data_IF_563881253949
#
_entry.id   IF_563881253949
#
_cell.length_a   1.000
_cell.length_b   1.000
_cell.length_c   1.000
_cell.angle_alpha   90.00
_cell.angle_beta   90.00
_cell.angle_gamma   90.00
#
_symmetry.space_group_name_H-M   'P 1'
#
loop_
_entity.id
_entity.type
_entity.pdbx_description
1 polymer ?
#
# COMPACT_ATOMS: atom_id res chain seq x y z
N UNK A 1 -7.14 26.96 -7.13
CA UNK A 1 -6.01 26.39 -6.39
C UNK A 1 -6.14 24.92 -6.92
N UNK A 2 -5.33 24.65 -8.00
CA UNK A 2 -5.52 23.61 -8.21
C UNK A 2 -4.26 22.64 -7.54
N UNK A 3 -4.83 21.81 -6.40
CA UNK A 3 -4.15 20.94 -5.62
C UNK A 3 -3.40 19.94 -6.62
N UNK A 4 -2.08 19.34 -5.84
CA UNK A 4 -1.27 17.98 -6.46
C UNK A 4 -1.78 17.14 -6.19
N UNK A 5 -2.65 16.24 -7.08
CA UNK A 5 -2.95 14.91 -6.70
C UNK A 5 -2.14 13.77 -6.24
N UNK A 6 -2.34 13.03 -5.36
CA UNK A 6 -1.25 11.70 -5.15
C UNK A 6 -1.50 10.54 -5.19
N UNK A 7 -0.55 10.04 -6.20
CA UNK A 7 -0.68 8.15 -5.67
C UNK A 7 0.13 7.80 -4.87
N UNK A 8 -1.26 7.14 -3.69
CA UNK A 8 -0.28 6.13 -2.92
C UNK A 8 -0.19 4.71 -3.35
N UNK A 9 1.01 4.39 -3.36
CA UNK A 9 1.60 2.81 -4.34
C UNK A 9 1.79 1.96 -2.82
N UNK A 10 0.78 0.81 -2.80
CA UNK A 10 1.73 -0.20 -2.02
C UNK A 10 1.92 -1.32 -3.22
N UNK A 11 3.40 -1.41 -2.96
CA UNK A 11 4.22 -2.79 -3.76
C UNK A 11 4.31 -3.95 -2.42
N UNK A 12 3.56 -5.35 -3.32
CA UNK A 12 3.47 -6.27 -1.99
C UNK A 12 4.63 -7.65 -2.64
N UNK A 13 5.37 -8.46 -1.64
CA UNK A 13 6.45 -9.14 -2.43
C UNK A 13 5.90 -10.03 -3.32
N UNK A 14 6.85 -10.92 -3.40
CA UNK A 14 6.28 -11.89 -4.67
C UNK A 14 5.73 -13.33 -4.05
N UNK A 15 6.21 -13.19 -2.56
CA UNK A 15 5.57 -14.16 -1.93
C UNK A 15 4.45 -13.79 -1.00
N UNK A 16 3.75 -12.64 -1.13
CA UNK A 16 2.22 -12.58 -0.54
C UNK A 16 1.68 -13.04 -1.30
N UNK A 17 0.28 -13.89 -0.56
CA UNK A 17 -0.92 -14.54 -0.91
C UNK A 17 -1.60 -12.92 -1.58
N UNK A 18 -2.07 -13.51 -2.58
CA UNK A 18 -3.00 -11.86 -3.15
C UNK A 18 -4.17 -11.82 -2.69
N UNK A 19 -4.92 -13.08 -1.88
CA UNK A 19 -6.46 -12.97 -1.66
C UNK A 19 -6.55 -11.66 -0.22
N UNK A 20 -5.61 -11.81 0.48
CA UNK A 20 -6.20 -10.71 1.48
C UNK A 20 -5.71 -9.22 0.82
N UNK A 21 -4.72 -9.19 -0.26
CA UNK A 21 -4.86 -7.81 -0.81
C UNK A 21 -6.09 -7.47 -1.65
N UNK A 22 -6.31 -9.13 -2.00
CA UNK A 22 -7.90 -8.38 -3.20
C UNK A 22 -9.00 -8.09 -2.20
N UNK A 23 -9.03 -8.52 -0.48
CA UNK A 23 -10.01 -8.26 0.45
C UNK A 23 -10.24 -6.91 0.45
N UNK A 24 -8.44 -6.52 0.98
CA UNK A 24 -8.11 -5.26 1.14
C UNK A 24 -8.98 -3.89 0.08
N UNK A 25 -8.70 -4.69 -1.12
CA UNK A 25 -9.35 -3.75 -2.51
C UNK A 25 -10.96 -3.69 -1.95
N UNK A 26 -11.51 -4.62 -1.72
CA UNK A 26 -13.20 -4.34 -1.58
C UNK A 26 -13.57 -3.84 -0.25
N UNK A 27 -12.61 -3.84 0.90
CA UNK A 27 -13.17 -3.56 1.89
C UNK A 27 -13.24 -1.89 2.04
N UNK A 28 -11.74 -1.42 1.21
CA UNK A 28 -11.64 0.02 0.94
C UNK A 28 -12.66 0.69 -0.16
N UNK A 29 -13.13 -0.21 -0.72
CA UNK A 29 -14.26 0.26 -1.93
C UNK A 29 -15.64 0.39 -1.27
N UNK A 30 -15.67 -0.15 -0.37
CA UNK A 30 -17.12 -0.49 0.76
C UNK A 30 -16.85 0.48 1.84
N UNK A 31 -15.92 0.60 1.89
CA UNK A 31 -15.54 1.50 3.93
C UNK A 31 -15.51 3.04 2.61
N UNK A 32 -15.13 3.30 1.59
CA UNK A 32 -15.70 4.56 0.76
C UNK A 32 -16.88 4.68 0.75
N UNK A 33 -17.84 3.86 0.31
CA UNK A 33 -19.16 3.61 -0.27
C UNK A 33 -20.11 4.41 1.06
N UNK A 34 -19.51 3.79 2.26
CA UNK A 34 -20.08 4.31 3.66
C UNK A 34 -19.51 5.22 4.26
N UNK A 35 -19.08 5.99 3.02
CA UNK A 35 -18.04 7.49 4.13
C UNK A 35 -16.81 7.16 4.86
N UNK A 36 -16.88 6.10 5.17
CA UNK A 36 -15.84 5.84 6.45
C UNK A 36 -14.43 6.28 6.07
N UNK A 37 -13.72 5.96 4.30
CA UNK A 37 -12.53 6.89 3.53
C UNK A 37 -12.63 7.80 2.59
N UNK A 38 -11.70 8.50 2.07
CA UNK A 38 -12.22 9.27 1.63
C UNK A 38 -10.41 9.00 0.22
N UNK A 39 -11.50 8.60 -1.04
CA UNK A 39 -9.86 8.26 -2.15
C UNK A 39 -10.81 9.03 -3.23
N UNK A 40 -9.99 9.03 -4.12
CA UNK A 40 -10.42 9.48 -5.96
C UNK A 40 -11.07 7.79 -6.35
N UNK A 41 -10.11 7.01 -6.10
CA UNK A 41 -10.42 5.36 -6.49
C UNK A 41 -9.09 4.23 -6.00
N UNK A 42 -9.05 3.57 -5.79
CA UNK A 42 -7.84 2.37 -5.93
C UNK A 42 -8.33 0.88 -6.70
N UNK A 43 -7.14 0.33 -6.93
CA UNK A 43 -6.44 -0.14 -8.12
C UNK A 43 -6.50 -1.59 -7.86
N UNK A 44 -6.16 -2.39 -8.09
CA UNK A 44 -5.47 -3.55 -7.59
C UNK A 44 -4.89 -4.30 -8.85
N UNK A 45 -3.20 -4.13 -9.15
CA UNK A 45 -2.96 -4.35 -10.29
C UNK A 45 -1.51 -5.47 -10.24
N UNK A 46 -1.06 -5.76 -11.25
CA UNK A 46 0.57 -6.17 -11.60
C UNK A 46 1.55 -5.60 -12.29
N UNK A 47 2.86 -5.36 -11.75
CA UNK A 47 4.03 -4.27 -12.25
C UNK A 47 4.24 -5.70 -13.47
N UNK A 48 3.38 -5.08 -14.92
CA UNK A 48 4.12 -5.55 -16.23
C UNK A 48 5.32 -5.39 -16.73
N UNK A 49 6.45 -6.78 -16.96
CA UNK A 49 7.82 -6.55 -17.38
C UNK A 49 7.93 -5.22 -18.61
N UNK A 50 8.64 -4.72 -18.95
CA UNK A 50 9.21 -3.52 -19.93
C UNK A 50 10.42 -3.70 -19.91
N UNK A 51 10.75 -4.72 -20.86
CA UNK A 51 12.02 -4.86 -21.82
C UNK A 51 12.55 -3.34 -22.17
N UNK A 52 13.81 -2.55 -22.00
CA UNK A 52 14.15 -1.69 -22.69
C UNK A 52 15.10 -2.00 -23.77
N UNK A 53 14.85 -1.76 -24.51
CA UNK A 53 15.89 -1.78 -25.60
C UNK A 53 16.59 -0.84 -25.89
N UNK A 54 18.15 -0.78 -24.98
CA UNK A 54 18.87 0.39 -25.55
C UNK A 54 19.54 0.24 -27.02
N UNK A 55 19.53 1.16 -27.75
CA UNK A 55 19.52 1.19 -29.78
C UNK A 55 20.99 1.58 -29.60
N UNK A 56 22.06 1.90 -28.31
CA UNK A 56 23.27 2.61 -28.15
C UNK A 56 24.65 0.63 -28.11
N UNK A 57 24.24 -0.40 -27.18
CA UNK A 57 24.59 -1.07 -26.87
C UNK A 57 24.90 -2.60 -27.61
N UNK A 58 24.69 -2.44 -28.96
CA UNK A 58 24.58 -3.24 -29.74
C UNK A 58 24.19 -4.86 -29.33
N UNK A 59 23.01 -5.05 -28.43
CA UNK A 59 22.82 -6.19 -28.37
C UNK A 59 21.55 -6.02 -27.31
N UNK A 60 20.54 -6.86 -26.87
CA UNK A 60 19.59 -7.02 -26.19
C UNK A 60 19.90 -6.94 -24.17
N UNK A 61 19.87 -5.71 -23.97
CA UNK A 61 20.42 -6.47 -22.18
C UNK A 61 19.01 -6.86 -21.82
N UNK A 62 18.84 -7.89 -21.24
CA UNK A 62 17.60 -8.97 -20.57
C UNK A 62 18.21 -8.47 -19.20
N UNK A 63 17.22 -7.09 -18.46
CA UNK A 63 17.11 -7.21 -17.07
C UNK A 63 16.26 -8.50 -16.58
N UNK A 64 16.47 -9.66 -15.71
CA UNK A 64 15.79 -10.10 -15.08
C UNK A 64 15.81 -9.47 -14.38
N UNK A 65 14.42 -8.91 -13.56
CA UNK A 65 13.54 -8.85 -12.78
C UNK A 65 12.95 -9.69 -12.01
N UNK A 66 12.73 -9.90 -10.68
CA UNK A 66 12.12 -10.77 -9.79
C UNK A 66 10.36 -10.74 -10.40
N UNK A 67 9.20 -11.61 -10.14
CA UNK A 67 8.03 -11.64 -10.79
C UNK A 67 7.32 -10.72 -10.67
N UNK A 68 5.99 -10.52 -11.22
CA UNK A 68 5.56 -9.75 -11.68
C UNK A 68 5.09 -9.77 -10.20
N UNK A 69 4.94 -7.90 -9.52
CA UNK A 69 4.57 -7.90 -7.95
C UNK A 69 3.08 -7.09 -7.92
N UNK A 70 2.20 -7.91 -6.90
CA UNK A 70 1.26 -6.99 -6.65
C UNK A 70 0.92 -5.38 -6.25
N UNK A 71 0.26 -4.90 -6.63
CA UNK A 71 0.44 -3.68 -6.28
C UNK A 71 -0.97 -2.87 -6.25
N UNK A 72 -1.05 -2.16 -4.75
CA UNK A 72 -2.50 -1.64 -5.09
C UNK A 72 -2.01 0.22 -5.33
N UNK A 73 -2.93 0.41 -5.72
CA UNK A 73 -2.77 1.76 -5.55
C UNK A 73 -4.33 2.89 -5.42
N UNK A 74 -3.96 3.91 -5.12
CA UNK A 74 -5.19 4.61 -4.47
C UNK A 74 -4.65 6.00 -4.37
N UNK A 75 -5.38 6.87 -5.04
CA UNK A 75 -5.48 7.89 -5.61
C UNK A 75 -6.29 9.12 -4.55
N UNK A 76 -5.63 9.95 -4.66
CA UNK A 76 -6.31 11.08 -3.85
C UNK A 76 -5.86 12.54 -4.28
N UNK A 77 -7.49 13.31 -4.33
CA UNK A 77 -7.22 14.79 -4.94
C UNK A 77 -5.96 15.61 -4.84
N UNK A 78 -5.33 15.60 -3.10
CA UNK A 78 -4.50 16.37 -2.18
C UNK A 78 -3.74 15.34 -1.35
N UNK A 79 -2.41 16.25 -0.41
CA UNK A 79 -1.64 15.66 0.42
C UNK A 79 -2.43 15.65 1.71
N UNK A 80 -3.48 16.17 2.07
CA UNK A 80 -4.56 16.53 3.16
C UNK A 80 -5.54 15.37 2.62
N UNK A 81 -5.91 15.16 2.08
CA UNK A 81 -6.72 13.95 1.68
C UNK A 81 -6.06 12.09 1.81
N UNK A 82 -4.83 12.60 1.49
CA UNK A 82 -4.15 11.02 1.93
C UNK A 82 -3.50 10.90 3.21
N UNK A 83 -3.53 12.26 4.19
CA UNK A 83 -3.45 12.46 5.93
C UNK A 83 -4.93 12.03 6.38
N UNK A 84 -5.83 12.36 5.81
CA UNK A 84 -7.48 12.61 6.37
C UNK A 84 -7.38 10.66 6.22
N UNK A 85 -7.01 9.90 5.38
CA UNK A 85 -7.02 8.56 4.89
C UNK A 85 -7.03 7.85 5.55
N UNK A 86 -5.05 7.81 6.53
CA UNK A 86 -4.15 7.64 7.50
C UNK A 86 -4.75 7.79 8.66
N UNK A 87 -5.14 9.08 8.99
CA UNK A 87 -6.07 8.79 10.81
C UNK A 87 -7.29 8.40 10.60
N UNK A 88 -8.57 7.58 9.57
CA UNK A 88 -9.22 7.40 9.65
C UNK A 88 -9.36 6.17 9.86
N UNK A 89 -10.37 5.43 10.92
CA UNK A 89 -10.64 4.29 11.94
C UNK A 89 -10.50 3.30 11.15
N UNK A 90 -11.16 3.64 9.74
CA UNK A 90 -11.86 2.12 9.00
C UNK A 90 -10.41 2.10 8.47
N UNK A 91 -9.49 2.74 8.10
CA UNK A 91 -8.23 2.34 7.17
C UNK A 91 -7.71 1.38 8.25
N UNK A 92 -7.42 1.99 9.58
CA UNK A 92 -6.86 1.62 10.52
C UNK A 92 -7.17 -0.01 10.51
N UNK A 93 -8.63 -0.30 10.98
CA UNK A 93 -9.10 -1.49 10.54
C UNK A 93 -8.70 -2.37 9.61
N UNK A 94 -9.12 -2.05 8.36
CA UNK A 94 -8.95 -2.98 7.53
C UNK A 94 -7.02 -2.84 7.29
N UNK A 95 -6.50 -2.22 7.28
CA UNK A 95 -4.58 -2.24 7.18
C UNK A 95 -4.56 -3.67 8.32
N UNK A 96 -5.03 -3.30 9.34
CA UNK A 96 -5.02 -4.66 10.76
C UNK A 96 -4.77 -5.59 10.14
N UNK A 97 -7.03 -5.84 9.89
CA UNK A 97 -6.59 -7.45 9.20
C UNK A 97 -6.16 -8.12 8.23
N UNK A 98 -5.92 -6.95 7.09
CA UNK A 98 -5.01 -7.32 6.09
C UNK A 98 -3.15 -7.93 6.53
N UNK A 99 -2.44 -6.90 7.55
CA UNK A 99 -1.36 -7.08 7.78
C UNK A 99 -0.90 -8.40 9.16
N UNK A 100 -2.03 -9.01 9.63
CA UNK A 100 -2.74 -10.13 10.36
C UNK A 100 -2.51 -11.35 9.45
N UNK A 101 -3.29 -11.22 8.89
CA UNK A 101 -3.45 -12.15 7.80
C UNK A 101 -1.64 -12.50 6.81
N UNK A 102 -0.93 -11.66 6.13
CA UNK A 102 0.07 -11.58 5.91
C UNK A 102 1.53 -11.78 6.69
N UNK A 103 1.00 -11.37 7.78
CA UNK A 103 2.23 -11.76 8.55
C UNK A 103 1.86 -11.97 10.27
N UNK A 104 1.92 -13.08 10.32
CA UNK A 104 1.62 -14.16 11.99
C UNK A 104 2.78 -13.05 13.21
N UNK A 105 3.82 -12.48 12.60
CA UNK A 105 4.77 -11.19 13.72
C UNK A 105 3.83 -10.51 13.85
N UNK A 106 3.75 -9.78 12.30
CA UNK A 106 2.49 -8.75 12.78
C UNK A 106 0.64 -8.92 13.53
N UNK A 107 0.43 -9.79 13.23
CA UNK A 107 -0.42 -10.60 14.29
C UNK A 107 -0.67 -10.47 15.49
N UNK A 108 0.64 -11.38 16.14
CA UNK A 108 0.96 -11.27 17.63
C UNK A 108 1.47 -9.68 18.21
N UNK A 109 1.63 -8.85 17.19
CA UNK A 109 2.23 -7.31 17.76
C UNK A 109 0.91 -7.10 17.69
N UNK A 110 0.15 -6.56 16.89
CA UNK A 110 -1.15 -6.31 17.24
C UNK A 110 -2.25 -6.42 18.02
N UNK A 111 -1.82 -7.92 18.34
CA UNK A 111 -2.68 -8.39 19.66
C UNK A 111 -2.19 -7.64 21.09
N UNK A 112 -0.86 -7.91 21.60
CA UNK A 112 -0.07 -6.94 22.12
C UNK A 112 -0.34 -5.96 22.47
N UNK A 113 -0.49 -5.20 21.38
CA UNK A 113 -0.84 -3.70 21.51
C UNK A 113 -2.28 -3.45 21.92
N UNK A 114 -3.28 -4.36 22.32
CA UNK A 114 -4.51 -4.87 22.45
C UNK A 114 -4.81 -4.87 23.91
N UNK A 115 -3.78 -5.45 24.11
CA UNK A 115 -3.44 -6.11 25.69
C UNK A 115 -2.64 -5.44 26.52
N UNK A 116 -2.07 -4.51 25.86
CA UNK A 116 -1.48 -3.05 26.83
C UNK A 116 -1.32 -1.74 25.51
N UNK A 117 -2.40 -1.52 25.81
CA UNK A 117 -2.78 0.59 24.76
C UNK A 117 -1.26 1.32 25.28
N UNK A 118 -1.02 0.86 26.34
CA UNK A 118 0.07 1.90 26.62
C UNK A 118 1.04 2.36 26.29
N UNK A 119 1.69 0.68 25.42
CA UNK A 119 2.79 0.14 24.77
C UNK A 119 2.72 0.25 23.47
N UNK A 120 1.43 0.57 22.62
CA UNK A 120 1.16 0.71 21.43
C UNK A 120 1.85 1.66 20.80
N UNK A 121 2.31 3.09 20.70
CA UNK A 121 3.28 3.41 20.13
C UNK A 121 4.52 2.72 19.58
N UNK A 122 4.99 2.01 20.21
CA UNK A 122 6.21 1.14 20.60
C UNK A 122 5.91 0.08 20.00
N UNK A 123 4.96 -0.57 19.84
CA UNK A 123 4.70 -1.49 18.76
C UNK A 123 3.92 -1.54 17.32
N UNK A 124 3.67 0.23 17.04
CA UNK A 124 3.34 0.56 15.77
C UNK A 124 4.54 0.33 14.88
N UNK A 125 5.97 1.09 15.35
CA UNK A 125 7.11 0.77 14.75
C UNK A 125 8.04 -0.60 14.63
N UNK A 126 7.22 -1.34 16.07
CA UNK A 126 7.67 -2.68 15.58
C UNK A 126 7.08 -3.54 14.54
N UNK A 127 5.54 -3.41 14.14
CA UNK A 127 4.64 -4.02 13.31
C UNK A 127 5.38 -3.13 11.77
N UNK A 128 5.50 -2.32 11.73
CA UNK A 128 6.17 -1.41 10.73
C UNK A 128 7.17 -2.32 9.92
N UNK A 129 8.13 -2.36 11.06
CA UNK A 129 9.62 -3.49 10.56
C UNK A 129 9.16 -4.47 10.31
N UNK A 130 8.00 -5.35 10.95
CA UNK A 130 7.85 -6.63 10.62
C UNK A 130 7.36 -6.92 9.04
N UNK A 131 6.55 -5.67 8.62
CA UNK A 131 6.38 -5.57 6.85
C UNK A 131 6.93 -4.99 6.13
N UNK A 132 8.12 -4.65 6.43
CA UNK A 132 9.14 -3.97 5.65
C UNK A 132 9.30 -5.24 4.50
N UNK A 133 9.73 -6.80 4.95
CA UNK A 133 10.58 -7.24 3.94
C UNK A 133 9.05 -8.11 2.96
N UNK A 134 7.71 -7.52 3.12
CA UNK A 134 6.47 -8.05 2.79
C UNK A 134 5.64 -6.85 1.93
N UNK A 135 5.77 -5.40 2.29
CA UNK A 135 5.36 -4.73 1.36
C UNK A 135 6.40 -3.21 1.02
N UNK A 136 6.53 -2.59 -0.18
CA UNK A 136 7.33 -1.37 0.29
C UNK A 136 5.77 0.00 -0.21
N UNK A 137 6.08 0.71 0.52
CA UNK A 137 4.99 2.10 0.54
C UNK A 137 5.93 3.15 -0.36
N UNK A 138 5.10 3.91 -1.32
CA UNK A 138 5.65 5.50 -2.14
C UNK A 138 4.04 5.84 -2.33
N UNK A 139 5.08 7.41 -2.15
CA UNK A 139 3.70 8.34 -2.12
C UNK A 139 4.17 9.30 -3.34
N UNK A 140 3.58 9.66 -4.55
CA UNK A 140 4.01 10.19 -5.52
C UNK A 140 2.97 11.55 -5.65
N UNK A 141 3.24 12.66 -5.33
CA UNK A 141 2.82 13.89 -5.85
C UNK A 141 3.10 14.30 -7.21
N UNK A 142 1.76 14.69 -8.10
CA UNK A 142 1.37 14.84 -9.33
C UNK A 142 0.71 16.27 -9.33
N UNK A 143 1.80 17.11 -9.65
CA UNK A 143 1.64 18.93 -9.94
C UNK A 143 1.13 18.50 -11.22
N UNK A 144 -0.12 19.32 -11.51
CA UNK A 144 -0.69 19.45 -13.12
C UNK A 144 0.24 20.92 -13.54
N UNK A 145 0.63 20.63 -15.09
CA UNK A 145 1.46 21.06 -15.68
C UNK A 145 0.71 22.11 -15.67
N UNK A 146 1.03 23.23 -15.71
CA UNK A 146 0.21 24.93 -16.25
C UNK A 146 0.42 24.36 -17.64
#
# INVERSE_FOLDING_TARGET
MTGARVLHIVQFADAVDPAPVQAMLVDLHAARAAGRVAFVTARLGRTVERAVTDGLLGGPIQIATPAARLVLTVEFETVAALDAYYAAPAHAEIRRTVFSALSPRARALYAAADDDPSDAPHLYGAIETALRPLLTRMDIEIAHGD
#
